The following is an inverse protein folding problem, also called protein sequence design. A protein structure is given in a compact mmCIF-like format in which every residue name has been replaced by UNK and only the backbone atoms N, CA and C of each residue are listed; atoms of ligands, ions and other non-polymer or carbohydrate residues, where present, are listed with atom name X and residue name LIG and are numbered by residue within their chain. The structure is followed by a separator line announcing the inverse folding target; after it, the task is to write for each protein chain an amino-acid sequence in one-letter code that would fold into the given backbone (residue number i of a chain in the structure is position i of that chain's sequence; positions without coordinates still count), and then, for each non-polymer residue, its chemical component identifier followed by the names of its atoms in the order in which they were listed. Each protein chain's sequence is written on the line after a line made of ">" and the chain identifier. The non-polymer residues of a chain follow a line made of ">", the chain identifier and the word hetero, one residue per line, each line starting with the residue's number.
data_IF_920936587345
#
_entry.id   IF_920936587345
#
_cell.length_a   1.000
_cell.length_b   1.000
_cell.length_c   1.000
_cell.angle_alpha   90.00
_cell.angle_beta   90.00
_cell.angle_gamma   90.00
#
_symmetry.space_group_name_H-M   'P 1'
#
loop_
_entity.id
_entity.type
_entity.pdbx_description
1 polymer ?
#
# COMPACT_ATOMS: atom_id res chain seq x y z
N UNK A 1 2.00 31.32 -22.95
CA UNK A 1 1.54 30.54 -21.70
C UNK A 1 1.96 29.86 -20.34
N UNK A 2 2.32 30.03 -19.37
CA UNK A 2 2.90 29.63 -18.22
C UNK A 2 2.02 28.70 -17.83
N UNK A 3 2.35 27.24 -18.40
CA UNK A 3 1.72 25.86 -18.10
C UNK A 3 2.25 25.88 -16.15
N UNK A 4 1.24 26.31 -15.35
CA UNK A 4 1.67 26.16 -13.90
C UNK A 4 1.56 24.79 -13.78
N UNK A 5 3.17 24.22 -13.91
CA UNK A 5 3.38 22.41 -13.30
C UNK A 5 2.12 22.24 -12.22
N UNK A 6 0.89 21.65 -11.81
CA UNK A 6 0.10 20.95 -11.49
C UNK A 6 1.31 20.23 -10.90
N UNK A 7 1.95 20.53 -9.42
CA UNK A 7 2.85 19.39 -9.09
C UNK A 7 2.12 17.78 -9.00
N UNK A 8 2.34 16.90 -10.14
CA UNK A 8 1.75 15.89 -10.03
C UNK A 8 2.03 15.35 -8.58
N UNK A 9 0.92 15.50 -7.74
CA UNK A 9 0.47 15.03 -6.76
C UNK A 9 0.65 13.52 -7.05
N UNK A 10 2.01 12.65 -7.10
CA UNK A 10 2.52 11.58 -7.87
C UNK A 10 1.29 10.64 -7.50
N UNK A 11 0.53 10.13 -8.35
CA UNK A 11 0.05 9.41 -7.94
C UNK A 11 0.20 7.91 -7.36
N UNK A 12 0.27 8.02 -5.86
CA UNK A 12 1.19 6.69 -5.04
C UNK A 12 1.45 5.22 -6.14
N UNK A 13 2.90 5.65 -5.68
CA UNK A 13 3.50 4.33 -6.76
C UNK A 13 3.13 2.58 -6.31
N UNK A 14 3.08 2.29 -7.31
CA UNK A 14 2.33 0.76 -6.84
C UNK A 14 4.15 -0.03 -7.49
N UNK A 15 4.83 -0.34 -6.44
CA UNK A 15 6.16 -1.14 -7.18
C UNK A 15 5.75 -2.81 -7.17
N UNK A 16 5.88 -3.35 -8.18
CA UNK A 16 5.94 -4.63 -8.67
C UNK A 16 7.54 -5.55 -8.38
N UNK A 17 7.81 -6.25 -6.86
CA UNK A 17 8.25 -7.12 -6.78
C UNK A 17 8.02 -8.57 -6.53
N UNK A 18 7.39 -8.97 -7.62
CA UNK A 18 6.61 -10.37 -7.80
C UNK A 18 7.15 -10.90 -8.69
N UNK A 19 7.31 -12.26 -8.49
CA UNK A 19 8.19 -13.26 -9.38
C UNK A 19 7.88 -14.27 -9.97
N UNK A 20 6.40 -14.66 -8.79
CA UNK A 20 5.51 -16.01 -9.61
C UNK A 20 4.18 -15.92 -9.88
N UNK A 21 4.00 -16.40 -10.83
CA UNK A 21 2.58 -16.18 -11.54
C UNK A 21 1.12 -15.57 -10.68
N UNK A 22 1.42 -16.36 -9.39
CA UNK A 22 0.21 -15.82 -8.08
C UNK A 22 0.62 -14.40 -7.98
N UNK A 23 1.86 -13.71 -8.09
CA UNK A 23 2.33 -12.88 -7.45
C UNK A 23 1.63 -12.04 -8.57
N UNK A 24 2.19 -11.76 -9.78
CA UNK A 24 1.43 -11.18 -10.83
C UNK A 24 0.13 -11.21 -10.87
N UNK A 25 -0.48 -11.94 -10.64
CA UNK A 25 -2.14 -12.19 -10.69
C UNK A 25 -2.50 -11.41 -9.18
N UNK A 26 -1.76 -11.30 -7.96
CA UNK A 26 -2.28 -10.38 -6.92
C UNK A 26 -1.94 -9.11 -7.21
N UNK A 27 -1.07 -8.65 -8.19
CA UNK A 27 -0.34 -7.29 -8.43
C UNK A 27 -1.97 -6.44 -9.74
N UNK A 28 -2.00 -7.71 -10.41
CA UNK A 28 -2.88 -7.11 -11.46
C UNK A 28 -4.32 -7.06 -10.66
N UNK A 29 -4.76 -7.85 -9.71
CA UNK A 29 -6.22 -7.81 -9.02
C UNK A 29 -5.99 -6.60 -8.01
N UNK A 30 -4.88 -6.49 -7.53
CA UNK A 30 -4.92 -5.04 -6.51
C UNK A 30 -4.68 -3.53 -7.08
N UNK A 31 -3.83 -3.58 -8.49
CA UNK A 31 -3.89 -1.98 -9.29
C UNK A 31 -5.39 -2.14 -10.07
N UNK A 32 -5.89 -3.54 -10.19
CA UNK A 32 -7.52 -3.19 -10.66
C UNK A 32 -8.48 -2.80 -9.68
N UNK A 33 -8.60 -3.14 -8.64
CA UNK A 33 -9.31 -3.15 -7.56
C UNK A 33 -8.82 -1.52 -6.74
N UNK A 34 -8.02 -1.42 -6.99
CA UNK A 34 -7.16 -0.12 -6.38
C UNK A 34 -7.41 1.19 -6.89
N UNK A 35 -8.32 2.15 -6.36
CA UNK A 35 -8.72 3.65 -7.23
C UNK A 35 -8.84 4.78 -5.87
N UNK A 36 -8.05 4.78 -5.13
CA UNK A 36 -7.36 5.60 -3.94
C UNK A 36 -6.30 6.40 -4.04
N UNK A 37 -6.30 7.18 -4.75
CA UNK A 37 -5.20 8.28 -5.06
C UNK A 37 -4.58 8.48 -3.21
N UNK A 38 -3.36 8.05 -2.78
CA UNK A 38 -2.36 8.22 -2.16
C UNK A 38 -1.23 9.03 -1.95
N UNK A 39 -1.00 9.55 -1.17
CA UNK A 39 0.15 10.44 -0.80
C UNK A 39 1.25 8.88 -0.67
N UNK A 40 2.56 8.37 -1.15
CA UNK A 40 3.44 7.75 -0.90
C UNK A 40 3.79 6.35 -1.51
N UNK A 41 4.54 5.61 -1.64
CA UNK A 41 5.05 4.42 -1.97
C UNK A 41 4.59 3.17 -1.81
N UNK A 42 3.52 1.96 -2.53
CA UNK A 42 3.10 0.76 -2.26
C UNK A 42 4.13 -0.25 -2.62
N UNK A 43 4.65 -0.90 -2.32
CA UNK A 43 5.58 -2.01 -2.68
C UNK A 43 5.26 -3.73 -2.55
N UNK A 44 5.11 -4.29 -3.05
CA UNK A 44 4.51 -5.26 -3.07
C UNK A 44 5.63 -6.33 -3.36
N UNK A 45 5.64 -6.41 -2.43
CA UNK A 45 7.45 -8.41 -2.10
C UNK A 45 6.87 -9.13 -2.15
N UNK A 46 7.39 -9.73 -2.77
CA UNK A 46 6.86 -11.29 -2.99
C UNK A 46 8.28 -12.28 -2.49
N UNK A 47 8.57 -13.48 -1.32
CA UNK A 47 9.54 -14.24 -1.37
C UNK A 47 8.53 -15.69 -1.32
N UNK A 48 9.28 -16.41 -3.04
CA UNK A 48 9.02 -17.58 -2.67
C UNK A 48 9.56 -18.64 -1.86
N UNK A 49 8.32 -19.26 -0.78
CA UNK A 49 9.21 -20.08 0.08
C UNK A 49 8.69 -21.89 -0.57
N UNK A 50 9.80 -22.65 -0.89
CA UNK A 50 9.03 -23.78 -1.46
C UNK A 50 8.77 -24.64 -0.41
N UNK A 51 8.63 -24.34 1.16
CA UNK A 51 7.89 -25.12 1.68
C UNK A 51 6.60 -24.80 2.14
N UNK A 52 5.97 -23.86 2.18
CA UNK A 52 4.70 -23.26 2.31
C UNK A 52 3.94 -22.78 1.14
N UNK A 53 4.98 -22.09 0.36
CA UNK A 53 4.11 -21.76 -0.94
C UNK A 53 4.68 -20.29 -1.37
N UNK A 54 4.00 -18.72 -1.59
CA UNK A 54 4.45 -17.63 -1.91
C UNK A 54 4.43 -16.94 -0.64
N UNK A 55 4.79 -15.95 0.21
CA UNK A 55 4.93 -14.96 0.87
C UNK A 55 4.82 -13.74 0.51
N UNK A 56 4.04 -13.00 0.55
CA UNK A 56 3.30 -11.49 0.01
C UNK A 56 3.27 -10.42 1.54
N UNK A 57 4.15 -9.79 1.02
CA UNK A 57 4.46 -8.56 1.64
C UNK A 57 3.87 -7.19 1.42
N UNK A 58 3.36 -6.47 1.28
CA UNK A 58 2.58 -5.58 1.74
C UNK A 58 3.11 -4.05 2.05
N UNK A 59 4.21 -3.47 1.37
CA UNK A 59 5.21 -2.06 2.39
C UNK A 59 4.21 -0.41 1.99
N UNK A 60 3.95 -0.01 2.71
CA UNK A 60 3.57 1.57 2.46
C UNK A 60 4.53 2.42 2.91
N UNK A 61 5.38 2.88 2.10
CA UNK A 61 7.00 3.13 1.82
C UNK A 61 8.01 2.87 2.70
N UNK A 62 7.84 2.82 3.77
CA UNK A 62 8.87 2.05 4.53
C UNK A 62 7.84 0.70 5.41
N UNK A 63 6.76 1.28 6.13
CA UNK A 63 6.03 0.25 7.11
C UNK A 63 5.48 -1.52 6.71
N UNK A 64 5.51 -1.92 7.27
CA UNK A 64 4.68 -3.40 6.74
C UNK A 64 3.13 -3.06 7.12
N UNK A 65 2.25 -3.04 6.24
CA UNK A 65 1.27 -2.81 6.54
C UNK A 65 0.55 -4.01 6.42
N UNK A 66 0.56 -4.88 5.43
CA UNK A 66 0.07 -6.34 5.65
C UNK A 66 0.89 -7.03 5.24
N UNK A 67 0.71 -8.54 6.00
CA UNK A 67 2.03 -9.81 5.25
C UNK A 67 0.75 -10.82 5.15
N UNK A 68 1.11 -11.69 3.78
CA UNK A 68 -0.11 -12.86 3.91
C UNK A 68 0.89 -13.95 3.28
N UNK A 69 0.22 -15.31 3.66
CA UNK A 69 0.79 -16.91 3.07
C UNK A 69 -0.51 -17.06 2.06
N UNK A 70 0.49 -16.69 0.82
CA UNK A 70 -0.12 -17.21 -0.31
C UNK A 70 -0.23 -18.66 -0.45
N UNK A 71 -1.10 -19.57 -0.92
CA UNK A 71 -1.03 -20.73 -1.20
C UNK A 71 -1.59 -20.48 -3.03
N UNK A 72 -1.32 -22.04 -3.72
CA UNK A 72 -1.69 -21.41 -5.12
C UNK A 72 -2.90 -22.02 -5.60
N UNK A 73 -3.62 -21.69 -4.34
CA UNK A 73 -5.24 -21.97 -4.50
C UNK A 73 -5.57 -20.42 -5.30
N UNK A 74 -6.31 -20.76 -6.24
CA UNK A 74 -7.05 -19.13 -6.49
C UNK A 74 -7.74 -18.44 -5.62
N UNK A 75 -8.75 -18.69 -5.11
CA UNK A 75 -9.71 -18.70 -3.96
C UNK A 75 -8.95 -18.05 -2.75
N UNK A 76 -7.19 -18.10 -2.18
CA UNK A 76 -6.74 -17.77 -1.39
C UNK A 76 -6.44 -16.59 -1.81
N UNK A 77 -6.23 -16.26 -2.99
CA UNK A 77 -5.12 -15.07 -3.41
C UNK A 77 -6.18 -14.10 -3.96
N UNK A 78 -7.43 -13.99 -4.05
CA UNK A 78 -8.29 -12.54 -4.18
C UNK A 78 -8.58 -12.66 -3.01
N UNK A 79 -9.15 -13.15 -1.53
CA UNK A 79 -9.18 -12.60 -0.63
C UNK A 79 -8.35 -12.46 -0.01
N UNK A 80 -6.47 -12.64 -0.67
CA UNK A 80 -5.93 -11.71 0.05
C UNK A 80 -5.88 -10.32 -0.19
N UNK A 81 -6.27 -10.49 -1.84
CA UNK A 81 -6.15 -9.25 -2.60
C UNK A 81 -7.24 -7.90 -1.48
N UNK A 82 -8.51 -8.64 -1.51
CA UNK A 82 -9.59 -7.84 -1.13
C UNK A 82 -9.04 -7.44 0.21
N UNK A 83 -8.36 -8.23 1.63
CA UNK A 83 -7.92 -7.73 2.55
C UNK A 83 -6.50 -6.86 2.80
N UNK A 84 -5.71 -7.21 1.45
CA UNK A 84 -4.50 -6.01 1.29
C UNK A 84 -5.16 -5.13 1.13
N UNK A 85 -6.28 -4.61 -0.01
CA UNK A 85 -6.91 -3.35 -0.30
C UNK A 85 -7.50 -2.51 0.74
N UNK A 86 -8.11 -3.44 2.00
CA UNK A 86 -9.04 -2.99 2.99
C UNK A 86 -8.01 -2.39 4.67
N UNK A 87 -6.96 -3.30 4.21
CA UNK A 87 -5.48 -2.65 5.16
C UNK A 87 -4.70 -1.35 4.52
N UNK A 88 -4.44 -1.51 3.46
CA UNK A 88 -3.82 -0.26 2.94
C UNK A 88 -4.95 0.74 2.78
N UNK A 89 -6.11 0.43 2.85
CA UNK A 89 -7.13 2.23 2.76
C UNK A 89 -6.78 2.22 4.82
N UNK A 90 -7.03 1.56 5.56
CA UNK A 90 -7.12 1.64 7.03
C UNK A 90 -5.75 2.38 7.19
N UNK A 91 -5.17 1.53 6.94
CA UNK A 91 -3.14 2.51 6.96
C UNK A 91 -3.31 4.21 6.27
N UNK A 92 -4.09 4.25 5.38
CA UNK A 92 -3.79 5.73 4.86
C UNK A 92 -4.62 6.24 5.50
N UNK A 93 -6.04 5.91 6.00
CA UNK A 93 -6.88 6.95 6.97
C UNK A 93 -6.54 7.50 8.23
N UNK A 94 -5.35 6.32 8.92
CA UNK A 94 -5.24 6.37 10.02
C UNK A 94 -3.59 7.44 10.49
N UNK A 95 -3.16 7.71 9.00
CA UNK A 95 -2.10 8.17 8.93
C UNK A 95 -2.41 10.06 8.53
N UNK A 96 -3.50 9.81 7.60
CA UNK A 96 -4.25 11.38 7.44
C UNK A 96 -4.74 12.54 8.66
N UNK A 97 -5.18 11.03 9.50
CA UNK A 97 -5.47 11.81 10.88
C UNK A 97 -4.51 11.90 12.26
N UNK A 98 -3.59 11.27 11.98
CA UNK A 98 -2.05 11.70 12.75
C UNK A 98 -1.82 12.51 12.20
N UNK A 99 -1.30 12.70 11.00
CA UNK A 99 -1.22 14.43 10.15
C UNK A 99 -1.96 14.96 11.04
N UNK A 100 -3.36 15.38 10.39
CA UNK A 100 -4.37 16.33 11.19
C UNK A 100 -4.41 16.57 12.80
N UNK A 101 -4.20 15.57 13.45
CA UNK A 101 -4.19 15.82 14.79
C UNK A 101 -2.69 16.36 15.46
N UNK A 102 -1.42 16.03 14.63
CA UNK A 102 -0.02 16.85 14.78
C UNK A 102 -0.18 18.17 14.47
N UNK A 103 -0.82 18.42 13.27
CA UNK A 103 -0.99 19.68 12.76
C UNK A 103 -1.62 20.78 13.11
N UNK A 104 -2.47 20.50 14.34
CA UNK A 104 -3.45 20.69 15.18
C UNK A 104 -2.83 21.29 16.68
N UNK A 105 -1.95 20.05 17.08
CA UNK A 105 -1.16 20.42 18.12
C UNK A 105 -0.08 21.14 18.96
N UNK A 106 0.34 22.11 17.74
CA UNK A 106 1.94 22.69 17.42
C UNK A 106 1.41 24.11 17.69
N UNK A 107 0.62 24.80 18.21
CA UNK A 107 0.09 26.12 18.69
C UNK A 107 0.26 25.97 20.16
N UNK A 108 0.14 25.79 21.08
CA UNK A 108 0.54 26.24 22.39
C UNK A 108 2.13 25.70 22.97
N UNK A 109 2.69 26.43 22.54
CA UNK A 109 4.35 26.42 23.30
C UNK A 109 4.43 27.79 23.25
N UNK A 110 3.32 28.95 23.43
CA UNK A 110 3.98 29.95 23.64
C UNK A 110 4.08 29.97 25.18
N UNK A 111 5.50 29.85 25.59
CA UNK A 111 5.46 30.31 27.06
C UNK A 111 7.17 30.89 27.25
N UNK A 112 7.60 32.13 27.67
CA UNK A 112 8.86 33.16 28.13
C UNK A 112 10.01 33.25 27.87
#
# INVERSE_FOLDING_TARGET
>A
MCGRAVEPEIPGLVTDHTVSSVGHDFYRDFAEKWDTPFDGTLSVNEKPSARWGSWITLTLDQDVIYQTFLFPSRKGADNAVELAIAQANEALKQRQIDKALLSTGDLTGDEF
#
